data_IF_256491458235
#
_entry.id   IF_256491458235
#
_cell.length_a   1.000
_cell.length_b   1.000
_cell.length_c   1.000
_cell.angle_alpha   90.00
_cell.angle_beta   90.00
_cell.angle_gamma   90.00
#
_symmetry.space_group_name_H-M   'P 1'
#
loop_
_entity.id
_entity.type
_entity.pdbx_description
1 polymer ?
#
# COMPACT_ATOMS: atom_id res chain seq x y z
N UNK A 1 -9.00 -21.23 16.04
CA UNK A 1 -8.55 -21.36 14.55
C UNK A 1 -7.82 -19.98 14.31
N UNK A 2 -6.84 -19.83 13.81
CA UNK A 2 -5.26 -18.95 13.90
C UNK A 2 -6.71 -18.47 12.66
N UNK A 3 -6.98 -17.11 12.72
CA UNK A 3 -7.25 -15.79 11.67
C UNK A 3 -6.21 -15.85 10.92
N UNK A 4 -5.76 -16.56 9.45
CA UNK A 4 -5.26 -16.23 8.48
C UNK A 4 -5.71 -14.56 7.98
N UNK A 5 -5.06 -13.58 8.49
CA UNK A 5 -4.51 -12.34 8.08
C UNK A 5 -4.66 -12.27 6.45
N UNK A 6 -5.60 -11.81 5.72
CA UNK A 6 -5.47 -11.83 3.92
C UNK A 6 -4.37 -11.14 3.77
N UNK A 7 -3.34 -11.30 2.79
CA UNK A 7 -2.31 -11.24 2.38
C UNK A 7 -2.55 -10.55 0.99
N UNK A 8 -1.80 -9.56 0.57
CA UNK A 8 -1.58 -8.66 -0.81
C UNK A 8 -1.23 -10.08 -1.71
N UNK A 9 -1.07 -10.10 -2.45
CA UNK A 9 -0.52 -10.90 -3.55
C UNK A 9 0.50 -9.85 -4.43
N UNK A 10 1.96 -9.89 -3.78
CA UNK A 10 3.18 -8.77 -4.46
C UNK A 10 2.99 -8.84 -5.82
N UNK A 11 2.89 -10.05 -6.53
CA UNK A 11 2.63 -9.97 -8.45
C UNK A 11 1.53 -9.25 -8.76
N UNK A 12 0.70 -9.52 -8.20
CA UNK A 12 -0.74 -8.71 -8.94
C UNK A 12 -0.74 -7.25 -8.21
N UNK A 13 -0.24 -6.74 -7.17
CA UNK A 13 0.11 -5.84 -6.84
C UNK A 13 0.95 -4.51 -7.45
N UNK A 14 2.21 -5.12 -7.80
CA UNK A 14 3.58 -4.46 -8.73
C UNK A 14 2.74 -4.44 -10.44
N UNK A 15 1.98 -5.22 -10.62
CA UNK A 15 1.45 -4.96 -11.99
C UNK A 15 0.35 -3.88 -11.69
N UNK A 16 -0.67 -4.07 -10.87
CA UNK A 16 -2.03 -2.81 -10.92
C UNK A 16 -1.22 -1.08 -10.57
N UNK A 17 0.46 -1.38 -9.60
CA UNK A 17 0.68 0.17 -10.01
C UNK A 17 1.15 0.31 -10.64
N UNK A 18 1.86 -0.48 -11.78
CA UNK A 18 2.56 -0.16 -12.80
C UNK A 18 1.72 0.34 -13.86
N UNK A 19 0.30 0.11 -14.20
CA UNK A 19 -0.99 0.09 -14.79
C UNK A 19 -1.75 1.46 -14.11
N UNK A 20 -1.51 1.87 -12.93
CA UNK A 20 -2.16 3.03 -12.39
C UNK A 20 -1.30 3.94 -12.82
N UNK A 21 0.03 4.26 -12.48
CA UNK A 21 0.81 5.79 -12.74
C UNK A 21 0.51 5.34 -14.36
N UNK A 22 0.55 4.52 -15.15
CA UNK A 22 0.73 4.59 -16.92
C UNK A 22 -1.03 5.58 -16.64
N UNK A 23 -2.09 5.26 -16.22
CA UNK A 23 -3.66 5.04 -16.43
C UNK A 23 -3.26 7.06 -15.61
N UNK A 24 -3.01 7.18 -14.41
CA UNK A 24 -2.99 8.40 -13.97
C UNK A 24 -2.24 9.44 -14.72
N UNK A 25 -1.13 9.06 -15.37
CA UNK A 25 -0.19 10.16 -15.97
C UNK A 25 -0.79 10.16 -17.34
N UNK A 26 -1.73 9.62 -18.15
CA UNK A 26 -2.59 9.57 -19.20
C UNK A 26 -3.49 11.00 -19.02
N UNK A 27 -4.38 10.39 -18.23
CA UNK A 27 -5.12 11.69 -17.88
C UNK A 27 -4.93 12.74 -17.21
N UNK A 28 -4.34 12.83 -17.09
CA UNK A 28 -3.58 14.12 -16.66
C UNK A 28 -2.29 14.93 -17.44
N UNK A 29 -1.75 13.93 -18.40
CA UNK A 29 -0.64 14.54 -19.15
C UNK A 29 0.91 14.63 -18.27
N UNK A 30 0.77 14.07 -16.76
CA UNK A 30 1.93 14.65 -15.80
C UNK A 30 2.16 13.34 -15.28
N UNK A 31 3.47 12.94 -14.89
CA UNK A 31 4.28 11.60 -14.79
C UNK A 31 3.57 11.50 -13.22
N UNK A 32 3.16 10.37 -12.60
CA UNK A 32 2.77 10.33 -11.53
C UNK A 32 3.97 10.45 -10.52
N UNK A 33 4.26 11.47 -9.58
CA UNK A 33 5.66 11.83 -8.43
C UNK A 33 4.53 11.20 -7.36
N UNK A 34 3.71 11.77 -6.76
CA UNK A 34 3.14 11.24 -5.87
C UNK A 34 1.06 11.89 -5.65
N UNK A 35 0.61 11.23 -4.28
CA UNK A 35 -0.61 12.00 -4.55
C UNK A 35 -1.02 12.68 -4.18
N UNK A 36 -0.58 13.26 -3.65
CA UNK A 36 -0.69 14.57 -2.71
C UNK A 36 -0.50 16.08 -3.99
N UNK A 37 0.31 15.57 -4.57
CA UNK A 37 0.43 16.67 -5.96
C UNK A 37 0.32 16.45 -7.67
N UNK A 38 -0.65 15.06 -7.58
CA UNK A 38 -0.75 14.90 -8.78
C UNK A 38 -2.36 15.45 -9.01
N UNK A 39 -2.79 16.04 -10.48
CA UNK A 39 -3.71 17.03 -10.17
C UNK A 39 -4.83 15.79 -10.37
N UNK A 40 -4.62 14.55 -11.32
CA UNK A 40 -5.53 14.21 -11.33
C UNK A 40 -5.89 13.00 -10.50
N UNK A 41 -5.31 12.73 -9.14
CA UNK A 41 -5.56 11.86 -8.14
C UNK A 41 -6.37 12.64 -7.02
N UNK A 42 -6.10 14.10 -6.93
CA UNK A 42 -6.42 15.30 -6.43
C UNK A 42 -7.77 15.60 -6.86
N UNK A 43 -7.91 15.86 -8.30
CA UNK A 43 -9.06 16.35 -8.29
C UNK A 43 -10.63 15.03 -8.06
N UNK A 44 -9.57 13.99 -8.25
CA UNK A 44 -10.57 12.46 -8.59
C UNK A 44 -11.21 11.56 -6.79
N UNK A 45 -10.00 12.14 -5.89
CA UNK A 45 -10.15 11.49 -4.81
C UNK A 45 -9.76 12.30 -3.42
N UNK A 46 -9.45 14.08 -3.92
CA UNK A 46 -8.80 15.21 -2.76
C UNK A 46 -10.03 15.41 -1.92
N UNK A 47 -11.31 15.27 -2.53
CA UNK A 47 -12.56 16.13 -1.99
C UNK A 47 -13.19 15.09 -0.47
N UNK A 48 -12.25 13.81 -0.10
CA UNK A 48 -12.39 13.19 0.78
C UNK A 48 -11.22 13.75 2.18
N UNK A 49 -10.61 14.39 2.08
CA UNK A 49 -9.69 15.28 2.80
C UNK A 49 -10.93 16.40 3.11
N UNK A 50 -11.22 17.06 2.11
CA UNK A 50 -12.28 18.25 2.11
C UNK A 50 -13.80 17.70 2.75
N UNK A 51 -14.52 16.43 2.47
CA UNK A 51 -15.38 16.26 3.40
C UNK A 51 -15.11 16.01 4.67
N UNK A 52 -13.73 15.21 5.13
CA UNK A 52 -12.99 15.40 7.01
C UNK A 52 -13.51 16.35 7.73
N UNK A 53 -12.70 17.78 6.99
CA UNK A 53 -12.34 18.72 7.03
C UNK A 53 -13.71 19.70 7.67
N UNK A 54 -14.94 19.43 6.88
CA UNK A 54 -15.88 20.03 6.76
C UNK A 54 -16.35 19.79 8.35
N UNK A 55 -17.18 18.27 7.62
CA UNK A 55 -17.86 17.65 8.97
C UNK A 55 -17.14 17.59 10.39
N UNK A 56 -15.56 17.41 10.97
CA UNK A 56 -15.08 17.79 11.62
C UNK A 56 -15.41 19.14 12.05
N UNK A 57 -15.40 20.32 11.63
CA UNK A 57 -15.73 21.73 11.55
C UNK A 57 -17.43 21.23 11.92
N UNK A 58 -18.15 20.97 11.47
CA UNK A 58 -19.52 20.92 11.87
C UNK A 58 -19.84 19.87 13.21
N UNK A 59 -18.91 18.75 13.41
CA UNK A 59 -18.81 17.78 14.64
C UNK A 59 -18.97 18.83 15.97
N UNK A 60 -17.97 19.50 15.65
CA UNK A 60 -17.07 20.07 17.08
C UNK A 60 -17.03 19.32 18.01
N UNK A 61 -16.91 18.12 18.25
CA UNK A 61 -16.90 17.48 19.28
C UNK A 61 -16.43 17.60 20.92
N UNK A 62 -15.15 18.56 20.43
CA UNK A 62 -14.14 18.62 21.46
C UNK A 62 -14.53 19.35 22.82
N UNK A 63 -15.83 20.15 22.18
CA UNK A 63 -17.20 21.40 23.11
C UNK A 63 -17.94 20.74 23.62
N UNK A 64 -18.03 19.19 23.08
CA UNK A 64 -19.32 18.59 23.75
C UNK A 64 -18.58 18.09 25.58
N UNK A 65 -20.22 18.07 26.20
CA UNK A 65 -20.02 17.69 27.60
C UNK A 65 -20.51 16.53 28.05
N UNK A 66 -20.36 15.87 28.75
CA UNK A 66 -21.63 14.64 29.53
C UNK A 66 -23.14 15.23 29.51
N UNK A 67 -23.13 16.25 30.09
CA UNK A 67 -24.36 17.21 30.19
C UNK A 67 -25.39 17.52 29.16
N UNK A 68 -24.55 17.13 27.86
CA UNK A 68 -25.47 17.56 26.55
C UNK A 68 -25.90 16.76 26.31
N UNK A 69 -25.32 15.29 26.67
CA UNK A 69 -26.03 13.80 26.47
C UNK A 69 -28.08 14.09 27.01
N UNK A 70 -28.73 13.53 25.74
CA UNK A 70 -30.04 13.59 25.76
C UNK A 70 -30.71 15.37 25.53
N UNK A 71 -29.73 16.23 24.99
CA UNK A 71 -30.05 17.51 24.67
C UNK A 71 -30.49 17.80 22.90
N UNK A 72 -30.09 16.52 21.99
CA UNK A 72 -30.65 16.67 21.00
C UNK A 72 -29.79 17.40 20.36
N UNK A 73 -28.17 17.56 20.77
CA UNK A 73 -27.14 18.60 20.05
C UNK A 73 -26.23 18.00 19.09
N UNK A 74 -25.83 16.85 19.69
CA UNK A 74 -24.91 15.61 19.27
C UNK A 74 -25.82 15.26 18.24
N UNK A 75 -26.53 14.97 18.06
CA UNK A 75 -27.86 14.24 17.48
C UNK A 75 -27.80 15.27 15.87
N UNK A 76 -28.47 16.30 16.12
CA UNK A 76 -28.38 17.44 15.29
C UNK A 76 -26.64 17.92 14.26
N UNK A 77 -25.35 18.03 15.48
CA UNK A 77 -24.36 18.54 15.01
C UNK A 77 -24.45 16.90 13.85
N UNK A 78 -24.47 15.72 14.42
CA UNK A 78 -24.02 14.46 13.60
C UNK A 78 -24.96 15.00 12.25
N UNK A 79 -25.83 15.35 12.35
CA UNK A 79 -27.08 15.21 10.80
C UNK A 79 -26.44 15.94 10.31
N UNK A 80 -25.63 16.99 10.96
CA UNK A 80 -25.49 18.10 9.39
C UNK A 80 -23.87 17.71 8.99
N UNK A 81 -23.09 16.74 9.58
CA UNK A 81 -22.12 16.29 9.13
C UNK A 81 -22.43 15.14 8.16
N UNK A 82 -23.73 14.70 8.09
CA UNK A 82 -24.07 13.98 7.02
C UNK A 82 -24.02 14.49 6.10
N UNK A 83 -25.23 15.51 5.98
CA UNK A 83 -26.67 16.19 5.20
C UNK A 83 -25.46 17.44 4.60
N UNK A 84 -24.60 17.47 4.14
CA UNK A 84 -24.01 18.68 3.26
C UNK A 84 -23.62 18.44 1.42
N UNK A 85 -24.15 19.00 0.59
CA UNK A 85 -23.76 18.88 -0.67
C UNK A 85 -22.87 18.15 -1.51
N UNK A 86 -21.56 17.92 -0.93
CA UNK A 86 -20.76 17.17 -1.32
C UNK A 86 -20.28 16.10 -0.80
N UNK A 87 -20.96 15.14 0.19
CA UNK A 87 -20.70 14.14 0.87
C UNK A 87 -21.04 12.94 0.50
N UNK A 88 -20.25 12.16 -0.48
CA UNK A 88 -20.59 11.60 -1.15
C UNK A 88 -20.29 10.13 -0.10
N UNK A 89 -19.77 10.61 0.53
CA UNK A 89 -19.02 8.87 1.47
C UNK A 89 -20.51 7.88 1.92
N UNK A 90 -21.02 9.11 2.14
CA UNK A 90 -22.83 8.38 2.91
C UNK A 90 -24.17 8.63 1.78
N UNK A 91 -24.16 7.54 1.55
CA UNK A 91 -25.48 7.34 0.65
C UNK A 91 -27.07 8.00 1.36
N UNK A 92 -26.66 9.22 1.30
CA UNK A 92 -27.94 9.93 2.44
C UNK A 92 -29.10 10.97 1.28
N UNK A 93 -28.89 11.09 0.08
CA UNK A 93 -29.28 11.50 -1.00
C UNK A 93 -30.83 10.84 -0.84
N UNK A 94 -32.21 11.73 -0.99
CA UNK A 94 -33.70 10.75 -0.96
C UNK A 94 -34.03 10.23 -2.42
N UNK A 95 -33.18 9.18 -2.90
CA UNK A 95 -33.55 8.52 -3.83
C UNK A 95 -34.40 7.86 -3.65
N UNK A 96 -35.08 7.50 -2.46
CA UNK A 96 -36.32 5.93 -1.80
C UNK A 96 -36.69 6.39 -1.04
N UNK A 97 -37.34 7.74 -0.27
CA UNK A 97 -37.86 8.53 0.55
C UNK A 97 -37.03 8.74 2.06
N UNK A 98 -37.26 9.88 2.79
CA UNK A 98 -36.58 10.22 4.00
C UNK A 98 -36.15 9.33 4.64
N UNK A 99 -37.51 8.25 5.02
CA UNK A 99 -36.98 7.16 6.12
C UNK A 99 -36.19 6.17 5.74
N UNK A 100 -35.90 6.00 4.40
CA UNK A 100 -34.44 5.06 3.96
C UNK A 100 -33.27 5.76 4.07
N UNK A 101 -33.26 6.52 4.74
CA UNK A 101 -32.10 7.56 4.79
C UNK A 101 -30.81 6.14 5.79
N UNK A 102 -29.93 6.13 5.61
CA UNK A 102 -28.63 5.71 6.44
C UNK A 102 -28.99 6.24 8.20
N UNK A 103 -28.93 7.47 8.26
CA UNK A 103 -29.01 7.74 9.52
C UNK A 103 -30.24 8.47 10.15
N UNK A 104 -31.37 7.78 9.35
CA UNK A 104 -33.17 7.67 10.13
C UNK A 104 -33.56 7.97 11.58
N UNK A 105 -32.26 6.90 12.23
CA UNK A 105 -32.47 6.71 13.57
C UNK A 105 -31.83 7.74 14.26
N UNK A 106 -31.47 8.84 13.99
CA UNK A 106 -31.38 10.05 14.09
C UNK A 106 -32.75 10.90 14.29
N UNK A 107 -33.69 11.04 13.17
CA UNK A 107 -34.43 11.82 13.57
C UNK A 107 -35.37 11.21 14.08
N UNK A 108 -35.74 9.53 13.96
CA UNK A 108 -36.62 9.10 15.10
C UNK A 108 -36.34 9.64 16.89
N UNK A 109 -34.86 9.75 17.06
CA UNK A 109 -34.73 9.83 18.26
C UNK A 109 -34.87 11.53 18.92
N UNK A 110 -35.14 12.59 17.63
CA UNK A 110 -35.85 13.70 18.15
C UNK A 110 -36.97 13.63 18.40
N UNK A 111 -37.38 14.14 20.06
CA UNK A 111 -38.63 14.25 20.57
C UNK A 111 -38.91 12.82 21.47
N UNK A 112 -38.05 12.09 21.52
CA UNK A 112 -38.04 10.74 22.28
C UNK A 112 -36.70 10.75 23.28
N UNK A 113 -37.37 11.33 24.48
CA UNK A 113 -35.89 11.83 25.08
C UNK A 113 -34.88 10.15 26.11
N UNK A 114 -35.70 8.67 25.62
CA UNK A 114 -35.30 7.77 25.92
C UNK A 114 -34.36 7.79 24.59
N UNK A 115 -34.97 7.61 23.85
CA UNK A 115 -34.09 7.51 22.52
C UNK A 115 -32.47 8.50 22.05
N UNK A 116 -32.90 9.53 22.73
CA UNK A 116 -32.36 10.75 22.27
C UNK A 116 -31.06 10.22 22.76
N UNK A 117 -31.53 10.34 24.65
CA UNK A 117 -30.42 9.78 25.50
C UNK A 117 -29.46 8.88 24.85
N UNK A 118 -29.86 7.41 24.44
CA UNK A 118 -29.52 5.94 24.18
C UNK A 118 -28.01 7.08 22.50
N UNK A 119 -28.78 7.27 22.04
CA UNK A 119 -28.12 7.87 20.83
C UNK A 119 -27.19 9.03 20.99
N UNK A 120 -26.99 9.44 21.52
CA UNK A 120 -26.30 11.00 22.09
C UNK A 120 -25.03 10.25 22.97
N UNK A 121 -25.36 9.17 23.74
CA UNK A 121 -24.71 8.59 24.86
C UNK A 121 -23.59 7.64 24.11
N UNK A 122 -24.14 6.41 22.55
CA UNK A 122 -23.04 6.00 22.07
C UNK A 122 -22.47 7.56 21.13
N UNK A 123 -22.86 8.02 20.60
CA UNK A 123 -22.26 9.04 19.88
C UNK A 123 -21.42 9.62 20.18
N UNK A 124 -21.83 9.88 21.75
CA UNK A 124 -20.76 10.87 22.65
C UNK A 124 -19.44 10.18 23.41
N UNK A 125 -19.75 8.65 23.32
CA UNK A 125 -18.71 7.80 23.61
C UNK A 125 -17.76 7.48 22.49
N UNK A 126 -18.39 7.54 21.12
CA UNK A 126 -17.38 7.06 19.64
C UNK A 126 -16.41 8.60 19.89
N UNK A 127 -16.45 9.89 20.04
CA UNK A 127 -15.12 10.59 20.26
C UNK A 127 -14.57 10.88 21.55
N UNK A 128 -15.29 10.36 22.66
CA UNK A 128 -14.62 10.70 23.85
C UNK A 128 -13.85 9.33 24.51
N UNK A 129 -14.15 8.47 24.16
CA UNK A 129 -13.74 6.98 24.76
C UNK A 129 -12.74 6.27 23.76
N UNK A 130 -11.99 5.32 24.06
CA UNK A 130 -10.73 4.76 23.53
C UNK A 130 -11.51 3.17 23.55
N UNK A 131 -12.46 2.41 23.79
CA UNK A 131 -13.31 1.35 23.47
C UNK A 131 -14.13 0.87 21.60
N UNK A 132 -12.77 1.18 20.99
CA UNK A 132 -13.64 1.70 19.84
C UNK A 132 -14.66 0.31 19.21
N UNK A 133 -14.07 -1.16 19.20
CA UNK A 133 -15.14 -2.25 19.32
C UNK A 133 -16.21 -2.31 19.99
N UNK A 134 -16.42 -1.87 21.44
CA UNK A 134 -17.76 -1.84 22.29
C UNK A 134 -18.54 -1.02 21.58
N UNK A 135 -18.03 0.31 21.20
CA UNK A 135 -19.32 1.50 20.67
C UNK A 135 -19.52 1.14 19.03
N UNK A 136 -18.63 0.89 18.25
CA UNK A 136 -19.06 -0.22 16.86
C UNK A 136 -20.44 -0.93 17.00
N UNK A 137 -20.31 -2.00 18.04
CA UNK A 137 -21.75 -2.47 18.34
C UNK A 137 -22.60 -1.85 18.66
N UNK A 138 -22.02 -1.08 19.75
CA UNK A 138 -23.49 0.30 20.06
C UNK A 138 -24.11 0.65 18.84
N UNK A 139 -23.49 1.12 17.99
CA UNK A 139 -23.62 2.07 16.75
C UNK A 139 -24.49 1.24 16.01
N UNK A 140 -24.14 -0.03 15.85
CA UNK A 140 -25.10 -1.49 15.30
C UNK A 140 -26.45 -1.72 15.39
N UNK A 141 -26.63 -1.21 16.95
CA UNK A 141 -27.84 -1.45 17.24
C UNK A 141 -28.51 -0.14 16.97
N UNK A 142 -28.22 0.94 16.96
CA UNK A 142 -28.47 1.61 15.98
C UNK A 142 -29.06 2.26 15.19
N UNK A 143 -28.19 2.31 14.07
CA UNK A 143 -27.96 2.37 12.84
C UNK A 143 -27.89 1.27 11.94
N UNK A 144 -27.70 -0.01 12.87
CA UNK A 144 -28.52 -1.36 11.99
C UNK A 144 -26.60 -1.68 11.34
N UNK A 145 -26.82 -2.54 9.94
CA UNK A 145 -25.60 -2.31 9.45
C UNK A 145 -24.77 -2.04 8.29
N UNK A 146 -25.31 -0.69 8.57
CA UNK A 146 -25.36 0.26 7.26
C UNK A 146 -23.62 0.84 7.26
N UNK A 147 -22.80 -0.51 6.68
CA UNK A 147 -21.29 -0.35 6.87
C UNK A 147 -20.68 0.86 6.64
N UNK A 148 -21.33 1.67 5.72
CA UNK A 148 -20.77 2.80 5.08
C UNK A 148 -21.03 4.05 6.07
N UNK A 149 -22.40 4.05 6.49
CA UNK A 149 -22.21 5.13 7.77
C UNK A 149 -21.54 4.61 9.00
N UNK A 150 -21.06 3.82 9.43
CA UNK A 150 -20.70 3.45 10.55
C UNK A 150 -19.37 3.64 10.24
N UNK A 151 -18.10 3.27 9.16
CA UNK A 151 -17.15 3.51 8.82
C UNK A 151 -16.47 4.99 8.52
N UNK A 152 -17.65 6.08 8.45
CA UNK A 152 -18.06 7.33 7.81
C UNK A 152 -18.01 7.94 9.51
N UNK A 153 -18.56 7.17 10.53
CA UNK A 153 -18.36 8.15 11.44
C UNK A 153 -16.96 7.88 12.19
N UNK A 154 -16.35 6.74 12.03
CA UNK A 154 -14.93 6.70 12.55
C UNK A 154 -14.30 7.23 11.63
N UNK A 155 -14.03 7.85 10.30
CA UNK A 155 -13.66 8.11 9.32
C UNK A 155 -13.44 9.77 9.87
N UNK A 156 -14.39 10.10 10.20
CA UNK A 156 -14.52 11.92 10.79
C UNK A 156 -13.91 12.11 12.24
N UNK A 157 -14.27 11.12 13.36
CA UNK A 157 -13.17 10.53 14.53
C UNK A 157 -11.97 10.95 13.78
N UNK A 158 -10.89 10.16 13.45
CA UNK A 158 -9.74 10.00 12.94
C UNK A 158 -9.38 9.81 11.40
N UNK A 159 -9.65 10.50 10.73
CA UNK A 159 -8.85 9.94 9.30
C UNK A 159 -7.38 9.02 9.16
N UNK A 160 -6.70 9.57 10.57
CA UNK A 160 -5.14 8.89 10.34
C UNK A 160 -5.76 7.51 10.90
N UNK A 161 -6.22 6.58 11.52
CA UNK A 161 -7.10 5.57 11.68
C UNK A 161 -7.94 4.84 11.38
N UNK A 162 -8.73 6.13 10.58
CA UNK A 162 -9.84 4.98 10.19
C UNK A 162 -10.04 5.32 8.78
N UNK A 163 -11.14 4.78 8.16
CA UNK A 163 -11.13 4.88 6.44
C UNK A 163 -13.12 4.98 6.38
N UNK A 164 -13.55 5.54 5.39
CA UNK A 164 -14.91 5.44 4.70
C UNK A 164 -14.66 4.33 4.04
N UNK A 165 -15.89 3.73 3.56
CA UNK A 165 -16.19 1.44 2.74
C UNK A 165 -16.84 2.14 2.12
N UNK A 166 -16.89 1.41 0.85
CA UNK A 166 -17.56 1.05 -0.23
C UNK A 166 -17.76 -0.33 -0.40
N UNK A 167 -17.87 -1.10 0.33
CA UNK A 167 -17.85 -2.50 0.10
C UNK A 167 -17.94 -3.30 -1.13
N UNK A 168 -18.36 -3.15 -2.16
CA UNK A 168 -18.30 -3.91 -3.53
C UNK A 168 -17.25 -3.05 -4.35
N UNK A 169 -17.18 -1.92 -4.12
CA UNK A 169 -15.74 -1.41 -4.66
C UNK A 169 -14.29 -2.08 -4.05
N UNK A 170 -14.63 -1.90 -2.83
CA UNK A 170 -13.42 -2.86 -2.18
C UNK A 170 -13.29 -4.56 -2.07
N UNK A 171 -14.38 -5.18 -2.22
CA UNK A 171 -14.22 -6.51 -2.56
C UNK A 171 -14.00 -6.90 -4.06
N UNK A 172 -13.95 -5.87 -4.68
CA UNK A 172 -13.36 -6.33 -6.56
C UNK A 172 -11.99 -5.43 -6.60
N UNK A 173 -11.41 -4.14 -5.69
CA UNK A 173 -9.93 -3.95 -5.82
C UNK A 173 -9.45 -5.27 -4.69
N UNK A 174 -10.08 -5.77 -3.63
CA UNK A 174 -9.28 -6.68 -3.01
C UNK A 174 -9.14 -8.18 -3.89
N UNK A 175 -9.76 -8.08 -4.85
CA UNK A 175 -10.35 -9.28 -5.60
C UNK A 175 -8.66 -9.15 -6.82
N UNK A 176 -8.78 -8.01 -7.15
CA UNK A 176 -7.59 -7.60 -8.16
C UNK A 176 -6.31 -7.52 -7.45
N UNK A 177 -5.89 -7.32 -6.47
CA UNK A 177 -4.65 -7.62 -5.92
C UNK A 177 -4.30 -9.53 -4.92
N UNK A 178 -5.45 -9.47 -5.34
CA UNK A 178 -5.52 -11.66 -5.08
C UNK A 178 -5.61 -11.52 -3.58
N UNK A 179 -6.41 -10.35 -2.57
CA UNK A 179 -6.68 -10.38 -1.36
C UNK A 179 -8.20 -11.33 -1.22
N UNK A 180 -7.83 -12.57 -0.51
CA UNK A 180 -9.47 -13.53 -0.39
C UNK A 180 -9.75 -12.50 0.90
N UNK A 181 -10.92 -11.31 0.84
CA UNK A 181 -11.34 -10.91 1.72
C UNK A 181 -12.50 -10.39 1.07
N UNK A 182 -14.08 -10.55 2.19
CA UNK A 182 -14.58 -9.65 1.45
C UNK A 182 -15.46 -8.66 2.94
N UNK A 183 -16.09 -7.58 2.19
CA UNK A 183 -16.50 -6.49 3.18
C UNK A 183 -18.23 -6.50 3.01
N UNK A 184 -18.80 -6.77 1.77
CA UNK A 184 -19.99 -7.08 1.66
C UNK A 184 -21.00 -7.44 2.53
N UNK A 185 -21.91 -7.23 2.90
CA UNK A 185 -22.47 -8.02 3.75
C UNK A 185 -21.89 -8.87 4.87
N UNK A 186 -20.79 -8.37 5.51
CA UNK A 186 -19.90 -8.38 6.90
C UNK A 186 -19.49 -7.27 7.59
N UNK A 187 -20.85 -6.53 8.15
CA UNK A 187 -20.19 -5.39 8.72
C UNK A 187 -20.64 -6.02 9.92
N UNK A 188 -19.07 -5.94 10.76
CA UNK A 188 -18.88 -5.90 12.13
C UNK A 188 -17.29 -4.97 12.54
N UNK A 189 -16.90 -5.32 13.78
CA UNK A 189 -15.85 -4.10 13.94
C UNK A 189 -14.62 -5.21 13.62
N UNK A 190 -14.84 -6.61 13.56
CA UNK A 190 -13.47 -7.86 13.46
C UNK A 190 -13.35 -7.15 11.46
N UNK A 191 -14.66 -7.22 10.73
CA UNK A 191 -14.64 -7.35 9.56
C UNK A 191 -13.46 -5.44 8.96
N UNK A 192 -14.34 -4.69 9.83
CA UNK A 192 -13.92 -3.25 9.84
C UNK A 192 -12.33 -3.23 10.04
N UNK A 193 -11.69 -3.56 11.31
CA UNK A 193 -10.70 -3.85 11.71
C UNK A 193 -9.42 -4.26 10.53
N UNK A 194 -9.81 -5.52 10.24
CA UNK A 194 -9.24 -6.27 8.99
C UNK A 194 -9.21 -5.61 7.96
N UNK A 195 -10.51 -4.73 7.69
CA UNK A 195 -10.24 -3.78 5.89
C UNK A 195 -9.63 -2.60 6.64
N UNK A 196 -9.03 -1.75 7.25
CA UNK A 196 -8.16 -1.13 7.58
C UNK A 196 -6.74 -1.68 7.82
N UNK A 197 -6.17 -2.82 8.34
CA UNK A 197 -5.29 -3.35 7.97
C UNK A 197 -4.44 -3.42 6.74
N UNK A 198 -5.57 -3.95 5.97
CA UNK A 198 -5.21 -4.48 4.11
C UNK A 198 -5.01 -3.34 3.42
N UNK A 199 -5.73 -1.96 3.99
CA UNK A 199 -5.15 -0.67 3.54
C UNK A 199 -3.88 0.25 3.86
N UNK A 200 -3.55 -0.40 5.08
CA UNK A 200 -2.56 0.10 5.72
C UNK A 200 -1.22 -0.63 5.26
N UNK A 201 -1.35 -2.34 4.87
CA UNK A 201 -0.18 -2.90 4.16
C UNK A 201 -0.25 -2.44 3.08
N UNK A 202 -1.27 -2.08 1.79
CA UNK A 202 -1.62 -1.52 0.62
C UNK A 202 -0.33 -0.16 0.79
N UNK A 203 -0.81 0.83 1.91
CA UNK A 203 0.35 1.86 2.10
C UNK A 203 1.27 1.57 1.66
N UNK A 204 1.78 0.54 2.76
CA UNK A 204 3.39 -0.03 3.17
C UNK A 204 4.05 -0.31 1.75
N UNK A 205 3.58 -1.14 1.36
CA UNK A 205 3.62 -1.83 -0.30
C UNK A 205 4.38 -0.61 -1.70
N UNK A 206 3.01 0.58 -1.34
CA UNK A 206 3.12 2.05 -1.91
C UNK A 206 4.11 2.56 -2.36
N UNK A 207 4.67 3.14 -0.39
CA UNK A 207 5.61 3.64 0.34
C UNK A 207 6.95 2.97 -0.19
N UNK A 208 7.22 1.75 -0.84
CA UNK A 208 8.29 1.40 -1.23
C UNK A 208 8.22 1.06 -2.32
N UNK A 209 7.25 1.03 -3.10
CA UNK A 209 6.94 1.52 -4.32
C UNK A 209 7.51 3.14 -4.64
N UNK A 210 7.04 4.30 -4.15
CA UNK A 210 7.09 5.47 -4.51
C UNK A 210 8.36 6.15 -3.87
N UNK A 211 8.69 5.44 -2.73
CA UNK A 211 9.61 6.17 -2.02
C UNK A 211 9.41 7.55 -1.82
N UNK A 212 8.42 7.61 -1.21
CA UNK A 212 7.53 9.12 -0.47
C UNK A 212 6.62 9.02 0.33
N UNK A 213 6.69 9.82 0.77
CA UNK A 213 5.09 9.70 2.41
C UNK A 213 4.16 8.93 1.08
N UNK A 214 3.16 8.21 1.93
CA UNK A 214 1.83 8.01 1.34
C UNK A 214 0.81 7.79 2.57
N UNK A 215 0.19 9.04 2.72
CA UNK A 215 -1.52 8.46 4.03
C UNK A 215 -2.25 7.43 3.71
N UNK A 216 -2.98 7.20 4.74
CA UNK A 216 -3.73 6.09 4.69
C UNK A 216 -5.23 6.37 3.74
N UNK A 217 -5.07 7.28 3.23
CA UNK A 217 -6.39 7.89 2.88
C UNK A 217 -5.76 7.73 1.35
N UNK A 218 -4.56 7.87 0.50
CA UNK A 218 -3.89 7.57 -0.21
C UNK A 218 -4.08 6.08 -0.78
N UNK A 219 -3.46 5.35 0.47
CA UNK A 219 -3.69 4.08 -0.55
C UNK A 219 -5.38 3.36 -0.41
N UNK A 220 -5.85 4.07 0.28
CA UNK A 220 -7.32 3.72 0.08
C UNK A 220 -7.88 4.21 -1.66
N UNK A 221 -7.59 5.28 -1.74
CA UNK A 221 -7.86 6.24 -3.44
C UNK A 221 -7.37 5.15 -4.40
N UNK A 222 -5.62 4.80 -4.35
CA UNK A 222 -5.80 3.79 -5.40
C UNK A 222 -6.25 2.49 -5.22
N UNK A 223 -6.68 1.74 -4.35
CA UNK A 223 -7.80 0.71 -3.89
C UNK A 223 -8.96 0.75 -4.89
N UNK A 224 -9.38 1.64 -4.48
CA UNK A 224 -10.83 2.45 -4.81
C UNK A 224 -10.66 2.86 -6.37
N UNK A 225 -9.89 3.48 -6.58
CA UNK A 225 -9.57 3.91 -8.20
C UNK A 225 -9.47 2.66 -9.32
N UNK A 226 -8.74 1.87 -8.90
CA UNK A 226 -8.39 0.33 -9.05
C UNK A 226 -9.67 -0.21 -9.84
N UNK A 227 -11.10 -0.46 -8.80
CA UNK A 227 -12.12 -0.56 -9.26
C UNK A 227 -13.00 -0.11 -9.92
N UNK A 228 -13.55 1.42 -9.25
CA UNK A 228 -14.13 2.38 -9.52
C UNK A 228 -13.71 2.99 -11.21
N UNK A 229 -12.42 3.28 -11.17
CA UNK A 229 -12.40 3.70 -12.31
C UNK A 229 -11.69 2.86 -13.75
N UNK A 230 -10.20 2.52 -13.22
CA UNK A 230 -9.46 1.39 -13.80
C UNK A 230 -10.20 0.00 -15.05
N UNK A 231 -11.10 -0.70 -14.13
CA UNK A 231 -12.07 -1.93 -14.22
C UNK A 231 -12.78 -1.45 -15.23
N UNK A 232 -13.69 -0.31 -14.66
CA UNK A 232 -14.48 0.52 -16.22
C UNK A 232 -13.58 0.74 -17.15
N UNK A 233 -12.32 1.22 -17.36
CA UNK A 233 -12.11 2.47 -18.44
C UNK A 233 -11.08 1.08 -19.47
N UNK A 234 -10.73 -0.54 -18.57
CA UNK A 234 -9.98 -1.47 -19.24
C UNK A 234 -8.75 -0.97 -19.15
N UNK A 235 -8.19 -0.28 -17.81
CA UNK A 235 -6.96 0.57 -17.76
C UNK A 235 -6.30 -0.49 -16.70
N UNK A 236 -6.22 -1.73 -16.46
CA UNK A 236 -6.10 -2.61 -15.15
C UNK A 236 -5.17 -3.49 -15.83
N UNK A 237 -3.67 -3.90 -15.45
CA UNK A 237 -2.87 -4.84 -15.79
C UNK A 237 -3.51 -6.25 -16.04
N UNK A 238 -2.94 -6.76 -17.57
CA UNK A 238 -3.40 -7.81 -17.75
C UNK A 238 -2.42 -8.90 -17.36
N UNK A 239 -3.27 -9.89 -16.59
CA UNK A 239 -2.57 -10.73 -15.64
C UNK A 239 -3.36 -12.05 -15.52
N UNK A 240 -3.71 -12.68 -16.97
CA UNK A 240 -4.13 -13.58 -17.23
C UNK A 240 -3.42 -14.73 -17.36
N UNK A 241 -2.34 -14.61 -17.84
CA UNK A 241 -1.32 -15.57 -17.75
C UNK A 241 -0.95 -16.08 -16.70
N UNK A 242 -0.94 -15.58 -15.96
CA UNK A 242 -0.72 -15.22 -14.16
C UNK A 242 -1.87 -15.87 -13.60
N UNK A 243 -3.12 -15.23 -13.25
CA UNK A 243 -4.46 -16.05 -13.14
C UNK A 243 -4.69 -17.73 -13.79
N UNK A 244 -3.63 -18.03 -15.12
CA UNK A 244 -4.07 -19.37 -15.21
C UNK A 244 -2.91 -20.65 -15.09
N UNK A 245 -2.16 -19.74 -14.46
CA UNK A 245 -0.65 -20.74 -13.60
C UNK A 245 -1.36 -21.67 -12.78
N UNK A 246 -0.55 -22.93 -12.74
CA UNK A 246 -0.45 -23.65 -11.43
C UNK A 246 -0.22 -22.69 -9.94
N UNK A 247 -0.84 -23.73 -8.98
CA UNK A 247 -0.79 -22.75 -7.28
C UNK A 247 0.89 -23.20 -7.37
N UNK A 248 1.58 -24.11 -7.90
CA UNK A 248 3.06 -24.08 -7.43
C UNK A 248 4.05 -22.70 -8.09
N UNK A 249 3.28 -22.57 -9.63
CA UNK A 249 4.18 -21.78 -10.58
C UNK A 249 3.54 -20.38 -9.60
N UNK A 250 2.59 -19.89 -9.57
CA UNK A 250 1.99 -18.48 -8.84
C UNK A 250 3.05 -18.50 -7.29
N UNK A 251 2.84 -19.46 -6.51
CA UNK A 251 4.20 -19.54 -5.48
C UNK A 251 5.28 -19.04 -5.84
N UNK A 252 6.21 -20.19 -6.92
CA UNK A 252 7.10 -19.58 -7.31
C UNK A 252 7.18 -17.68 -7.57
N UNK A 253 6.24 -17.88 -8.51
CA UNK A 253 6.49 -16.05 -8.94
C UNK A 253 6.15 -15.13 -7.96
N UNK A 254 5.30 -15.35 -6.66
CA UNK A 254 5.66 -14.33 -5.64
C UNK A 254 6.96 -14.55 -4.81
N UNK A 255 7.20 -15.79 -4.48
CA UNK A 255 8.53 -16.25 -4.06
C UNK A 255 9.71 -15.44 -4.37
N UNK A 256 9.72 -15.57 -6.10
CA UNK A 256 11.34 -14.82 -6.18
C UNK A 256 10.59 -12.88 -6.13
N UNK A 257 9.24 -12.27 -6.21
CA UNK A 257 9.19 -11.05 -5.95
C UNK A 257 9.69 -10.79 -3.80
N UNK A 258 8.94 -11.28 -3.49
CA UNK A 258 8.68 -11.15 -2.05
C UNK A 258 10.60 -11.25 -1.84
N UNK A 259 11.26 -12.68 -2.22
CA UNK A 259 12.86 -12.99 -2.02
C UNK A 259 13.44 -11.95 -2.72
N UNK A 260 13.03 -10.72 -4.07
CA UNK A 260 13.85 -9.89 -4.84
C UNK A 260 13.86 -8.92 -3.50
N UNK A 261 12.70 -8.49 -2.74
CA UNK A 261 12.20 -7.45 -2.08
C UNK A 261 13.07 -6.84 -1.08
N UNK A 262 12.94 -8.67 -0.05
CA UNK A 262 13.53 -9.08 1.31
C UNK A 262 15.40 -9.03 1.01
N UNK A 263 15.59 -9.38 0.47
CA UNK A 263 17.26 -9.49 0.11
C UNK A 263 17.60 -8.09 -0.20
N UNK A 264 16.91 -7.19 -1.35
CA UNK A 264 17.44 -5.72 -1.15
C UNK A 264 17.34 -4.56 -0.28
N UNK A 265 16.78 -5.22 0.81
CA UNK A 265 16.19 -4.60 1.80
C UNK A 265 17.95 -5.01 2.81
N UNK A 266 18.08 -6.73 2.93
CA UNK A 266 18.70 -6.88 3.39
C UNK A 266 20.29 -6.65 2.99
N UNK A 267 20.67 -6.30 1.64
CA UNK A 267 21.36 -5.65 0.91
C UNK A 267 21.88 -4.59 1.60
N UNK A 268 21.15 -3.61 1.61
CA UNK A 268 20.80 -2.58 1.79
C UNK A 268 21.45 -2.39 3.89
N UNK A 269 20.76 -2.83 4.14
CA UNK A 269 21.95 -3.03 5.83
C UNK A 269 22.67 -3.74 5.74
N UNK A 270 23.34 -4.46 5.04
CA UNK A 270 24.73 -5.14 5.11
C UNK A 270 25.53 -3.97 4.17
N UNK A 271 25.24 -3.43 3.25
CA UNK A 271 26.17 -2.36 2.10
C UNK A 271 26.12 -1.26 2.89
N UNK A 272 24.94 -0.74 2.79
CA UNK A 272 24.58 0.50 3.44
C UNK A 272 24.93 1.78 2.18
N UNK A 273 25.80 1.67 1.68
CA UNK A 273 26.27 1.87 -0.27
C UNK A 273 26.38 1.28 -0.83
N UNK A 274 27.03 1.82 -2.31
CA UNK A 274 27.68 0.69 -3.06
C UNK A 274 28.77 0.26 -2.75
N UNK A 275 28.63 -1.12 -3.38
CA UNK A 275 29.81 -2.05 -2.59
C UNK A 275 31.10 -1.56 -3.39
N UNK A 276 30.94 -0.85 -4.23
CA UNK A 276 32.32 -0.72 -5.02
C UNK A 276 32.44 0.73 -4.99
N UNK A 277 32.23 1.72 -5.11
CA UNK A 277 32.28 3.18 -5.22
C UNK A 277 31.50 3.93 -3.79
N UNK A 278 31.09 3.36 -3.09
CA UNK A 278 30.39 4.01 -1.94
C UNK A 278 29.37 5.20 -1.78
N UNK A 279 28.67 4.90 -3.26
CA UNK A 279 27.45 5.83 -3.67
C UNK A 279 26.21 5.70 -2.35
N UNK A 280 25.89 6.38 -2.03
CA UNK A 280 24.84 6.63 -0.87
C UNK A 280 23.39 6.57 -1.33
N UNK A 281 23.01 6.95 -2.15
CA UNK A 281 22.05 7.43 -3.20
C UNK A 281 21.57 5.99 -3.17
N UNK A 282 20.55 5.66 -2.38
CA UNK A 282 20.31 4.41 -2.44
C UNK A 282 19.13 3.76 -3.71
N UNK A 283 18.34 5.16 -4.15
CA UNK A 283 17.88 4.87 -5.28
C UNK A 283 18.31 4.82 -6.67
N UNK A 284 19.49 4.52 -6.63
CA UNK A 284 20.35 4.77 -7.98
C UNK A 284 20.89 3.39 -7.69
N UNK A 285 20.80 2.75 -6.53
CA UNK A 285 21.86 1.21 -6.21
C UNK A 285 20.66 0.14 -6.35
N UNK A 286 21.40 -1.13 -7.48
CA UNK A 286 20.75 -2.62 -7.82
C UNK A 286 21.56 -3.23 -7.03
N UNK A 287 20.33 -3.74 -6.46
CA UNK A 287 20.55 -5.58 -5.68
C UNK A 287 20.91 -6.36 -6.82
N UNK A 288 22.09 -7.09 -6.98
CA UNK A 288 22.37 -7.62 -7.94
C UNK A 288 23.01 -8.98 -7.27
N UNK A 289 22.38 -9.83 -8.21
CA UNK A 289 22.79 -11.46 -7.26
C UNK A 289 24.22 -12.19 -7.90
N UNK A 290 25.10 -12.86 -6.88
CA UNK A 290 26.35 -13.23 -7.66
C UNK A 290 26.51 -14.31 -8.07
N UNK A 291 25.61 -15.13 -7.50
CA UNK A 291 25.23 -16.38 -8.83
C UNK A 291 23.90 -16.26 -9.15
N UNK A 292 22.72 -16.46 -10.23
CA UNK A 292 21.89 -15.62 -10.41
C UNK A 292 20.87 -16.53 -10.16
N UNK A 293 19.78 -15.96 -9.93
CA UNK A 293 18.42 -15.96 -9.29
C UNK A 293 17.86 -17.84 -9.91
N UNK A 294 18.10 -17.59 -11.31
CA UNK A 294 17.27 -19.06 -12.12
C UNK A 294 18.01 -20.26 -11.54
N UNK A 295 19.72 -20.38 -10.80
CA UNK A 295 20.65 -21.06 -10.43
C UNK A 295 20.61 -21.47 -9.16
N UNK A 296 19.92 -20.71 -8.06
CA UNK A 296 19.71 -20.59 -6.94
C UNK A 296 18.89 -21.77 -6.36
N UNK A 297 18.92 -22.32 -5.39
CA UNK A 297 17.94 -23.11 -4.37
C UNK A 297 18.12 -21.82 -3.27
N UNK A 298 16.94 -22.31 -2.71
CA UNK A 298 16.10 -21.65 -2.12
C UNK A 298 16.51 -20.30 -0.88
N UNK A 299 18.03 -20.93 0.12
CA UNK A 299 18.48 -20.57 0.96
C UNK A 299 19.28 -19.50 0.24
N UNK A 300 19.38 -19.44 -1.26
CA UNK A 300 20.40 -18.91 -1.88
C UNK A 300 19.95 -17.64 -2.04
N UNK A 301 18.95 -17.74 -2.55
CA UNK A 301 18.11 -16.79 -2.75
C UNK A 301 17.97 -15.71 -2.37
N UNK A 302 17.78 -15.92 -0.73
CA UNK A 302 17.81 -15.13 0.53
C UNK A 302 18.91 -14.59 0.84
N UNK A 303 20.09 -14.94 0.58
CA UNK A 303 20.88 -14.95 1.44
C UNK A 303 22.00 -13.60 0.85
N UNK A 304 22.04 -12.39 1.80
CA UNK A 304 23.20 -11.57 1.79
C UNK A 304 24.51 -11.98 1.26
N UNK A 305 24.77 -12.99 1.38
CA UNK A 305 25.72 -13.32 0.87
C UNK A 305 25.94 -13.77 -0.69
N UNK A 306 25.23 -13.76 -0.80
CA UNK A 306 24.89 -13.60 -2.46
C UNK A 306 24.02 -12.83 -3.11
N UNK A 307 24.75 -11.49 -3.00
CA UNK A 307 24.36 -10.34 -3.58
C UNK A 307 25.14 -9.37 -2.92
N UNK A 308 25.44 -8.06 -4.24
CA UNK A 308 26.21 -6.99 -4.07
C UNK A 308 25.34 -5.49 -4.56
N UNK A 309 25.58 -4.94 -3.53
CA UNK A 309 24.98 -3.18 -3.66
C UNK A 309 25.68 -2.20 -4.69
N UNK A 310 24.94 -2.43 -6.46
CA UNK A 310 26.46 -1.88 -7.06
C UNK A 310 25.27 -0.53 -7.81
N UNK A 311 25.97 0.48 -8.16
CA UNK A 311 25.71 1.27 -8.99
C UNK A 311 25.19 0.56 -10.84
N UNK A 312 24.32 1.70 -11.51
CA UNK A 312 24.05 1.07 -12.42
C UNK A 312 24.87 0.54 -13.74
N UNK A 313 25.69 1.36 -13.89
CA UNK A 313 26.88 0.79 -14.53
C UNK A 313 27.61 -0.51 -14.07
N UNK A 314 27.92 -0.76 -12.54
CA UNK A 314 28.68 -1.87 -12.13
C UNK A 314 27.71 -2.88 -12.14
N UNK A 315 26.40 -3.42 -12.44
CA UNK A 315 25.32 -3.65 -11.78
C UNK A 315 25.17 -4.34 -13.36
N UNK A 316 25.14 -3.87 -14.77
CA UNK A 316 24.65 -4.24 -15.92
C UNK A 316 26.45 -5.03 -16.50
N UNK A 317 27.63 -4.52 -16.20
CA UNK A 317 28.72 -4.78 -16.46
C UNK A 317 28.76 -6.13 -15.36
N UNK A 318 28.57 -6.33 -14.53
CA UNK A 318 29.26 -7.35 -13.57
C UNK A 318 28.03 -8.60 -14.57
N UNK A 319 26.89 -8.52 -14.03
CA UNK A 319 25.39 -9.28 -14.70
C UNK A 319 25.82 -9.62 -15.92
N UNK A 320 26.49 -8.81 -16.99
CA UNK A 320 27.07 -9.55 -18.04
C UNK A 320 28.32 -9.95 -18.30
N UNK A 321 28.90 -10.14 -17.33
CA UNK A 321 29.91 -11.28 -17.10
C UNK A 321 31.36 -10.51 -17.83
N UNK A 322 31.21 -9.00 -17.66
CA UNK A 322 32.36 -8.27 -18.29
C UNK A 322 33.21 -7.81 -17.33
N UNK A 323 32.83 -8.07 -15.51
CA UNK A 323 33.73 -7.66 -14.83
C UNK A 323 33.20 -9.02 -13.95
N UNK A 324 34.26 -8.89 -13.16
CA UNK A 324 33.91 -9.86 -11.78
C UNK A 324 34.94 -9.40 -10.55
N UNK A 325 34.78 -10.16 -9.69
CA UNK A 325 35.67 -9.80 -8.28
C UNK A 325 35.99 -11.37 -7.90
N UNK A 326 37.54 -11.32 -7.53
CA UNK A 326 38.31 -12.30 -7.35
C UNK A 326 38.02 -12.32 -5.34
N UNK A 327 38.76 -13.04 -4.41
CA UNK A 327 38.40 -13.68 -3.54
C UNK A 327 38.77 -12.83 -2.42
N UNK A 328 39.52 -11.62 -2.92
CA UNK A 328 40.43 -10.64 -2.12
C UNK A 328 38.84 -9.50 -2.21
N UNK A 329 38.27 -9.03 -3.21
CA UNK A 329 37.27 -8.65 -3.58
C UNK A 329 37.85 -7.60 -4.90
N UNK A 330 38.83 -7.75 -5.07
CA UNK A 330 39.72 -6.95 -6.44
C UNK A 330 38.69 -7.07 -7.41
N UNK A 331 38.42 -6.07 -8.21
CA UNK A 331 37.76 -6.13 -9.99
C UNK A 331 38.70 -6.79 -10.55
N UNK A 332 38.01 -7.97 -11.23
CA UNK A 332 38.45 -8.47 -12.45
C UNK A 332 38.01 -7.71 -13.43
N UNK A 333 38.41 -7.58 -14.62
CA UNK A 333 37.95 -7.03 -16.01
C UNK A 333 37.95 -7.58 -17.10
N UNK A 334 36.57 -8.46 -18.00
CA UNK A 334 37.46 -9.17 -19.53
C UNK A 334 37.58 -8.29 -20.13
N UNK A 335 38.46 -9.16 -20.89
CA UNK A 335 39.13 -8.68 -22.25
C UNK A 335 38.39 -8.60 -23.08
N UNK A 336 36.56 -8.97 -23.40
CA UNK A 336 36.04 -8.27 -24.47
C UNK A 336 35.13 -7.07 -24.45
N UNK A 337 35.28 -6.23 -23.02
CA UNK A 337 35.25 -4.87 -22.83
C UNK A 337 36.12 -4.05 -23.29
N UNK A 338 36.21 -2.55 -24.18
CA UNK A 338 37.14 -1.75 -24.69
C UNK A 338 37.77 -1.11 -23.98
N UNK A 339 39.01 -0.75 -23.67
CA UNK A 339 39.70 0.59 -23.00
C UNK A 339 38.72 1.96 -22.81
N UNK A 340 38.05 2.29 -23.86
CA UNK A 340 37.15 2.97 -24.43
C UNK A 340 36.03 2.91 -23.87
N UNK A 341 35.16 2.09 -23.81
CA UNK A 341 34.05 1.64 -22.85
C UNK A 341 34.03 1.66 -21.29
N UNK A 342 35.33 1.05 -20.68
CA UNK A 342 35.75 1.49 -19.36
C UNK A 342 35.87 2.41 -18.84
N UNK A 343 36.43 3.41 -19.71
CA UNK A 343 36.65 5.11 -19.25
C UNK A 343 35.17 5.50 -19.25
N UNK A 344 34.46 5.28 -20.41
CA UNK A 344 33.22 5.68 -20.23
C UNK A 344 31.90 5.32 -19.08
N UNK A 345 32.28 4.25 -19.04
CA UNK A 345 31.39 3.61 -17.54
C UNK A 345 32.26 3.86 -16.13
N UNK A 346 33.53 4.87 -15.95
CA UNK A 346 34.08 4.80 -15.16
C UNK A 346 34.57 3.57 -14.17
N UNK A 347 34.55 2.52 -14.99
CA UNK A 347 35.35 1.03 -14.41
C UNK A 347 36.93 1.29 -14.64
N UNK A 348 37.27 1.32 -13.41
CA UNK A 348 39.23 1.18 -13.22
C UNK A 348 39.57 -0.14 -12.94
N UNK A 349 40.74 -1.00 -12.88
CA UNK A 349 41.21 -1.84 -12.02
C UNK A 349 41.71 -1.75 -10.57
N UNK A 350 41.37 -0.28 -10.26
CA UNK A 350 41.50 -0.31 -8.96
C UNK A 350 40.91 -0.51 -8.03
N UNK A 351 39.49 -0.82 -8.68
CA UNK A 351 37.97 -0.75 -7.98
C UNK A 351 37.92 -2.05 -7.24
N UNK A 352 37.51 -2.27 -5.83
CA UNK A 352 37.67 -3.38 -5.03
C UNK A 352 36.22 -2.98 -3.99
N UNK A 353 35.48 -4.20 -3.65
CA UNK A 353 34.68 -4.48 -2.90
C UNK A 353 34.75 -3.86 -1.66
N UNK A 354 34.00 -2.81 -0.91
CA UNK A 354 34.46 -2.74 0.50
C UNK A 354 34.17 -3.34 1.61
N UNK A 355 33.80 -4.40 1.35
CA UNK A 355 33.54 -5.31 2.44
C UNK A 355 33.50 -7.07 1.48
N UNK A 356 34.44 -8.09 2.33
CA UNK A 356 33.83 -9.04 1.60
C UNK A 356 34.28 -10.14 2.93
N UNK A 357 33.08 -11.15 3.21
CA UNK A 357 32.82 -12.41 3.80
C UNK A 357 33.51 -13.62 3.13
N UNK A 358 34.15 -14.21 3.93
CA UNK A 358 34.12 -15.88 3.59
C UNK A 358 32.90 -16.62 2.64
N UNK A 359 31.52 -16.42 3.01
CA UNK A 359 30.18 -16.54 2.06
C UNK A 359 30.29 -16.61 1.26
N UNK A 360 30.69 -15.13 0.59
CA UNK A 360 31.02 -14.65 -0.94
C UNK A 360 31.57 -15.10 -1.64
N UNK A 361 32.84 -16.00 -1.07
CA UNK A 361 33.75 -16.39 -1.84
C UNK A 361 33.36 -17.62 -3.23
N UNK A 362 31.82 -18.59 -2.55
CA UNK A 362 31.79 -19.86 -3.44
C UNK A 362 30.68 -19.10 -4.57
N UNK A 363 29.77 -18.05 -3.95
CA UNK A 363 29.49 -17.63 -5.24
C UNK A 363 29.70 -16.92 -6.43
N UNK A 364 31.39 -15.98 -5.74
CA UNK A 364 32.01 -15.38 -6.54
C UNK A 364 33.09 -16.26 -7.48
N UNK A 365 33.32 -17.34 -7.21
CA UNK A 365 33.96 -18.47 -7.71
C UNK A 365 33.08 -19.15 -8.66
N UNK A 366 31.43 -19.29 -8.08
CA UNK A 366 30.38 -19.48 -9.13
C UNK A 366 30.01 -18.35 -10.18
N UNK A 367 30.57 -17.58 -10.32
CA UNK A 367 30.07 -16.31 -10.96
C UNK A 367 31.39 -16.25 -11.93
N UNK A 368 32.36 -16.01 -11.24
CA UNK A 368 33.97 -16.23 -12.63
C UNK A 368 34.15 -17.41 -13.06
N UNK A 369 33.26 -18.86 -13.02
CA UNK A 369 32.81 -20.00 -13.65
C UNK A 369 31.96 -19.95 -15.11
N UNK A 370 30.79 -19.62 -14.61
CA UNK A 370 29.70 -19.45 -15.65
C UNK A 370 29.39 -18.35 -16.28
N UNK A 371 29.61 -16.96 -15.75
CA UNK A 371 29.03 -15.93 -16.20
C UNK A 371 30.15 -14.61 -16.67
N UNK A 372 31.47 -14.84 -15.63
CA UNK A 372 32.47 -13.99 -16.39
C UNK A 372 32.90 -14.69 -17.71
N UNK A 373 32.92 -13.41 -18.37
CA UNK A 373 33.83 -13.55 -19.76
C UNK A 373 34.99 -14.22 -20.15
N UNK A 374 35.78 -15.22 -19.64
CA UNK A 374 37.26 -15.39 -19.68
C UNK A 374 37.45 -15.63 -21.57
N UNK A 375 38.85 -15.15 -21.66
CA UNK A 375 39.68 -14.62 -22.60
C UNK A 375 39.02 -16.13 -23.82
#
# INVERSE_FOLDING_TARGET
>A
MQTVTPTINPYLFEKQYDAFIRFVGEKSNIPFVSFASHPYTDQQEGYKYQIYRVARNKLSFHTWRKHDIGSGKIILATIETIEFPDNNLVPWQNRYGEQNRPHQPLFEAIGNSIKTEEVESALFNLYHSSNDEQIFDELIKIFGRNYSLLAYLYFIKDNSKYLPIAPTYFDRAFSLLGIEFKTSQRCSWENYFIYLQIISDIKIMLIEKLKSEVSLLDAHSFAWMLSAQMEKEDKLADVSEYLSLSSTEKNSVVRSRIGQGLFRQNLIEYWSACAVTGCKELKLLRASHIKPWSECGDIERLSLYNGLLLSPNLDVCFDAGFISFDDLGQILISNKISANDLQALSINKEMKLSNISSEHKKYLQYHRKHIYKQS
#
